data_IF_349190745584
#
_entry.id   IF_349190745584
#
_cell.length_a   1.000
_cell.length_b   1.000
_cell.length_c   1.000
_cell.angle_alpha   90.00
_cell.angle_beta   90.00
_cell.angle_gamma   90.00
#
_symmetry.space_group_name_H-M   'P 1'
#
loop_
_entity.id
_entity.type
_entity.pdbx_description
1 polymer ?
#
# COMPACT_ATOMS: atom_id res chain seq x y z
N UNK A 1 22.43 -19.02 81.68
CA UNK A 1 20.96 -18.50 81.99
C UNK A 1 20.44 -18.71 80.39
N UNK A 2 19.18 -19.60 80.17
CA UNK A 2 18.42 -19.69 79.00
C UNK A 2 18.54 -20.26 77.76
N UNK A 3 18.23 -21.70 77.83
CA UNK A 3 17.40 -21.92 76.34
C UNK A 3 16.55 -22.77 76.61
N UNK A 4 15.68 -22.71 76.01
CA UNK A 4 14.30 -23.10 75.12
C UNK A 4 15.18 -24.85 74.98
N UNK A 5 13.58 -25.64 74.90
CA UNK A 5 12.92 -26.75 74.09
C UNK A 5 11.88 -26.83 74.50
N UNK A 6 10.98 -26.45 73.55
CA UNK A 6 9.55 -27.32 72.87
C UNK A 6 9.60 -28.56 73.05
N UNK A 7 8.57 -29.32 74.01
CA UNK A 7 7.83 -30.62 73.90
C UNK A 7 6.75 -30.75 73.83
N UNK A 8 5.96 -31.48 72.80
CA UNK A 8 5.03 -31.69 72.03
C UNK A 8 4.15 -33.06 73.34
N UNK A 9 2.79 -32.73 73.76
CA UNK A 9 2.00 -33.91 74.29
C UNK A 9 1.40 -34.59 73.43
N UNK A 10 0.83 -36.02 73.56
CA UNK A 10 0.57 -37.03 73.01
C UNK A 10 -0.98 -37.29 72.38
N UNK A 11 -1.15 -38.36 71.58
CA UNK A 11 -2.30 -39.01 70.67
C UNK A 11 -3.80 -38.91 71.89
N UNK A 12 -4.64 -39.12 71.53
CA UNK A 12 -6.02 -39.77 71.49
C UNK A 12 -6.36 -40.20 70.59
N UNK A 13 -7.37 -41.58 70.75
CA UNK A 13 -7.71 -42.21 69.64
C UNK A 13 -8.72 -42.06 68.70
N UNK A 14 -8.87 -42.91 67.71
CA UNK A 14 -10.06 -42.97 66.87
C UNK A 14 -11.08 -43.78 67.20
N UNK A 15 -12.36 -43.89 67.74
CA UNK A 15 -13.01 -44.88 67.72
C UNK A 15 -14.33 -43.83 66.98
N UNK A 16 -14.62 -44.06 65.53
CA UNK A 16 -16.11 -44.57 65.07
C UNK A 16 -17.73 -44.32 66.05
N UNK A 17 -18.11 -43.50 65.22
CA UNK A 17 -18.78 -43.56 64.23
C UNK A 17 -20.33 -43.26 64.71
N UNK A 18 -20.87 -42.72 64.04
CA UNK A 18 -22.89 -42.45 64.43
C UNK A 18 -23.59 -42.26 65.74
N UNK A 19 -23.88 -40.74 65.85
CA UNK A 19 -25.14 -40.90 66.10
C UNK A 19 -24.84 -39.86 66.93
N UNK A 20 -24.67 -38.15 66.46
CA UNK A 20 -25.20 -37.15 66.72
C UNK A 20 -25.72 -36.09 65.57
N UNK A 21 -26.04 -36.66 64.50
CA UNK A 21 -26.75 -35.67 63.77
C UNK A 21 -27.69 -35.32 64.40
N UNK A 22 -28.03 -33.85 64.58
CA UNK A 22 -29.33 -33.51 65.46
C UNK A 22 -28.78 -32.46 66.63
N UNK A 23 -27.73 -32.56 67.85
CA UNK A 23 -27.99 -32.18 69.34
C UNK A 23 -27.14 -30.84 68.95
N UNK A 24 -27.02 -29.70 68.27
CA UNK A 24 -26.56 -28.11 68.32
C UNK A 24 -26.66 -27.66 67.55
N UNK A 25 -28.04 -27.43 66.81
CA UNK A 25 -28.69 -26.46 66.04
C UNK A 25 -29.94 -26.21 66.95
N UNK A 26 -29.75 -25.76 67.77
CA UNK A 26 -31.21 -24.84 68.34
C UNK A 26 -31.90 -23.95 67.83
N UNK A 27 -32.90 -23.71 68.12
CA UNK A 27 -33.32 -22.71 67.05
C UNK A 27 -32.91 -21.74 66.78
N UNK A 28 -32.35 -21.14 67.93
CA UNK A 28 -31.61 -19.80 68.81
C UNK A 28 -30.25 -19.74 67.90
N UNK A 29 -29.64 -20.50 67.75
CA UNK A 29 -28.22 -21.19 66.97
C UNK A 29 -28.14 -20.45 65.69
N UNK A 30 -29.19 -21.09 65.21
CA UNK A 30 -29.68 -21.01 63.62
C UNK A 30 -30.30 -19.44 63.01
N UNK A 31 -31.33 -19.10 63.74
CA UNK A 31 -31.72 -17.37 63.70
C UNK A 31 -30.37 -16.38 64.08
N UNK A 32 -29.32 -16.73 64.62
CA UNK A 32 -28.50 -15.83 65.35
C UNK A 32 -27.64 -16.06 63.75
N UNK A 33 -27.25 -17.09 63.32
CA UNK A 33 -26.45 -17.22 62.07
C UNK A 33 -27.05 -16.51 61.00
N UNK A 34 -28.92 -16.91 60.64
CA UNK A 34 -29.41 -16.17 60.18
C UNK A 34 -29.49 -14.52 59.86
N UNK A 35 -29.75 -13.98 61.17
CA UNK A 35 -29.41 -13.00 61.62
C UNK A 35 -28.34 -12.01 60.90
N UNK A 36 -26.66 -12.52 61.44
CA UNK A 36 -25.25 -12.35 60.48
C UNK A 36 -25.56 -12.40 59.41
N UNK A 37 -25.76 -13.30 58.63
CA UNK A 37 -26.12 -13.45 57.46
C UNK A 37 -27.30 -12.34 56.46
N UNK A 38 -28.55 -12.35 57.03
CA UNK A 38 -28.93 -10.87 56.91
C UNK A 38 -28.51 -9.89 57.14
N UNK A 39 -27.77 -9.49 57.78
CA UNK A 39 -27.21 -8.35 58.01
C UNK A 39 -26.27 -7.87 56.97
N UNK A 40 -25.46 -8.75 56.19
CA UNK A 40 -24.92 -8.71 55.39
C UNK A 40 -25.42 -8.62 53.86
N UNK A 41 -25.61 -7.17 53.56
CA UNK A 41 -26.50 -7.08 52.15
C UNK A 41 -25.70 -7.59 51.20
N UNK A 42 -26.53 -7.86 50.18
CA UNK A 42 -25.64 -9.39 48.95
C UNK A 42 -24.50 -8.20 48.19
N UNK A 43 -23.53 -8.84 47.99
CA UNK A 43 -22.40 -8.50 47.16
C UNK A 43 -23.11 -7.48 46.28
N UNK A 44 -23.22 -6.30 45.93
CA UNK A 44 -23.89 -5.34 44.67
C UNK A 44 -23.06 -5.64 43.19
N UNK A 45 -23.86 -6.07 43.06
CA UNK A 45 -23.84 -6.96 41.70
C UNK A 45 -23.71 -5.97 40.41
N UNK A 46 -22.60 -6.34 39.87
CA UNK A 46 -22.62 -5.05 38.63
C UNK A 46 -23.46 -5.83 37.81
N UNK A 47 -24.09 -5.44 37.39
CA UNK A 47 -25.46 -5.08 36.41
C UNK A 47 -25.22 -4.44 35.26
N UNK A 48 -25.07 -5.00 33.91
CA UNK A 48 -25.01 -4.25 33.03
C UNK A 48 -25.90 -3.75 32.10
N UNK A 49 -25.78 -2.17 32.89
CA UNK A 49 -26.87 -1.29 32.46
C UNK A 49 -26.17 -1.07 31.17
N UNK A 50 -27.29 -1.19 30.41
CA UNK A 50 -27.01 -0.38 28.89
C UNK A 50 -26.21 1.34 28.68
N UNK A 51 -25.29 1.83 28.22
CA UNK A 51 -24.84 3.42 28.10
C UNK A 51 -26.16 3.61 27.53
N UNK A 52 -26.73 4.80 28.65
CA UNK A 52 -27.87 5.74 28.03
C UNK A 52 -27.96 6.46 26.49
N UNK A 53 -28.71 5.93 25.77
CA UNK A 53 -27.80 6.64 24.25
C UNK A 53 -27.97 7.77 24.41
N UNK A 54 -28.62 8.89 25.11
CA UNK A 54 -28.00 10.21 25.23
C UNK A 54 -26.78 10.49 25.45
N UNK A 55 -25.92 9.79 26.06
CA UNK A 55 -24.74 9.68 26.45
C UNK A 55 -24.01 9.90 25.43
N UNK A 56 -23.91 8.15 24.65
CA UNK A 56 -23.37 7.94 23.48
C UNK A 56 -23.21 8.85 21.84
N UNK A 57 -24.79 9.00 21.81
CA UNK A 57 -24.96 10.20 21.05
C UNK A 57 -24.49 12.00 20.98
N UNK A 58 -24.00 12.23 22.34
CA UNK A 58 -23.21 13.23 22.74
C UNK A 58 -21.51 12.77 22.51
N UNK A 59 -21.44 11.85 23.05
CA UNK A 59 -19.75 11.38 22.85
C UNK A 59 -19.67 11.18 21.70
N UNK A 60 -20.23 10.79 20.37
CA UNK A 60 -20.50 10.41 19.25
C UNK A 60 -20.18 11.66 18.51
N UNK A 61 -21.37 12.81 18.71
CA UNK A 61 -21.37 14.17 17.88
C UNK A 61 -19.92 14.91 18.72
N UNK A 62 -19.73 14.34 19.89
CA UNK A 62 -18.01 15.42 20.18
C UNK A 62 -16.90 14.65 19.30
N UNK A 63 -17.08 13.13 19.27
CA UNK A 63 -15.83 12.84 18.16
C UNK A 63 -16.11 13.20 16.70
N UNK A 64 -16.97 13.31 16.13
CA UNK A 64 -17.52 13.83 14.89
C UNK A 64 -16.98 15.32 15.08
N UNK A 65 -17.12 16.23 15.95
CA UNK A 65 -17.02 17.44 15.39
C UNK A 65 -15.37 17.71 15.57
N UNK A 66 -14.77 16.52 17.05
CA UNK A 66 -14.07 16.90 16.73
C UNK A 66 -12.85 16.55 15.26
N UNK A 67 -13.59 15.43 14.50
CA UNK A 67 -13.15 15.00 13.04
C UNK A 67 -12.92 15.73 12.31
N UNK A 68 -14.43 16.39 12.16
CA UNK A 68 -14.38 17.34 11.32
C UNK A 68 -13.50 18.96 11.42
N UNK A 69 -13.36 18.79 12.23
CA UNK A 69 -12.13 20.14 12.93
C UNK A 69 -11.03 19.62 12.79
N UNK A 70 -10.61 18.86 13.30
CA UNK A 70 -9.45 18.39 12.69
C UNK A 70 -9.22 17.82 11.27
N UNK A 71 -10.07 17.67 10.51
CA UNK A 71 -10.26 17.38 8.53
C UNK A 71 -10.25 18.54 7.91
N UNK A 72 -10.72 20.24 8.73
CA UNK A 72 -10.81 21.10 8.35
C UNK A 72 -9.77 21.53 8.44
N UNK A 73 -8.82 21.59 9.91
CA UNK A 73 -7.93 22.40 10.52
C UNK A 73 -6.65 21.90 10.25
N UNK A 74 -6.63 20.54 9.81
CA UNK A 74 -5.17 20.27 10.05
C UNK A 74 -4.27 20.18 9.24
N UNK A 75 -4.36 21.56 8.05
CA UNK A 75 -3.31 22.39 6.97
C UNK A 75 -2.80 21.15 6.35
N UNK A 76 -3.52 20.03 6.03
CA UNK A 76 -2.89 18.61 5.33
C UNK A 76 -1.72 17.83 5.71
N UNK A 77 -1.21 18.03 7.07
CA UNK A 77 -0.21 17.75 7.86
C UNK A 77 1.33 18.23 7.14
N UNK A 78 1.20 19.17 6.21
CA UNK A 78 2.27 19.77 5.47
C UNK A 78 2.87 20.34 6.17
N UNK A 79 4.31 20.32 6.50
CA UNK A 79 5.28 20.54 6.90
C UNK A 79 5.26 22.41 6.56
N UNK A 80 5.06 22.86 5.32
CA UNK A 80 5.63 24.30 4.87
C UNK A 80 4.03 25.22 5.21
N UNK A 81 3.28 24.60 5.71
CA UNK A 81 1.96 25.14 5.98
C UNK A 81 1.78 25.81 7.55
N UNK A 82 2.74 25.58 8.21
CA UNK A 82 3.37 26.19 9.59
C UNK A 82 4.87 27.29 8.96
N UNK A 83 5.48 27.80 7.54
CA UNK A 83 6.08 28.44 7.65
C UNK A 83 5.45 29.69 7.58
N UNK A 84 5.98 30.89 8.13
CA UNK A 84 5.46 32.15 8.33
C UNK A 84 5.80 32.42 7.12
N UNK A 85 6.83 32.24 5.70
CA UNK A 85 7.24 32.48 4.51
C UNK A 85 6.20 31.81 3.31
N UNK A 86 5.82 30.87 4.04
CA UNK A 86 4.63 30.03 3.42
C UNK A 86 3.48 30.84 2.41
N UNK A 87 3.23 31.18 1.23
CA UNK A 87 2.51 32.00 0.41
C UNK A 87 1.61 30.80 -0.41
N UNK A 88 0.64 30.69 -0.19
CA UNK A 88 -0.80 29.87 -0.15
C UNK A 88 -0.63 30.25 -1.64
N UNK A 89 -1.14 31.55 -1.43
CA UNK A 89 -1.36 31.64 -3.15
C UNK A 89 -0.48 31.26 -4.30
N UNK A 90 1.11 31.84 -3.89
CA UNK A 90 2.30 31.29 -4.67
C UNK A 90 2.84 30.01 -4.18
N UNK A 91 2.14 29.39 -3.83
CA UNK A 91 2.25 28.06 -3.59
C UNK A 91 1.20 27.07 -4.43
N UNK A 92 0.17 27.52 -4.63
CA UNK A 92 -1.34 26.79 -4.94
C UNK A 92 -0.40 27.55 -6.77
N UNK A 93 -0.25 28.63 -6.85
CA UNK A 93 0.47 29.05 -7.85
C UNK A 93 0.77 27.99 -8.89
N UNK A 94 2.79 28.10 -8.06
CA UNK A 94 3.43 27.09 -7.96
C UNK A 94 2.93 25.54 -8.61
N UNK A 95 2.30 25.44 -7.89
CA UNK A 95 1.55 23.55 -7.66
C UNK A 95 0.48 23.99 -9.34
N UNK A 96 -0.31 24.73 -9.53
CA UNK A 96 -1.16 24.98 -10.94
C UNK A 96 -0.02 25.44 -11.99
N UNK A 97 1.10 25.67 -12.00
CA UNK A 97 1.84 25.63 -13.16
C UNK A 97 2.69 24.73 -14.00
N UNK A 98 2.01 24.22 -15.20
CA UNK A 98 2.56 23.41 -15.64
C UNK A 98 3.64 23.49 -15.15
N UNK A 99 4.49 22.37 -14.45
CA UNK A 99 5.61 22.16 -14.13
C UNK A 99 6.55 21.36 -15.44
N UNK A 100 6.64 21.77 -16.44
CA UNK A 100 7.35 21.27 -17.60
C UNK A 100 9.11 21.03 -17.28
N UNK A 101 9.18 20.09 -16.74
CA UNK A 101 10.16 18.95 -16.49
C UNK A 101 11.30 19.30 -17.25
N UNK A 102 12.28 20.15 -17.14
CA UNK A 102 13.63 20.08 -17.54
C UNK A 102 13.71 18.64 -17.92
N UNK A 103 14.66 18.59 -19.60
CA UNK A 103 14.89 17.25 -20.24
C UNK A 103 15.85 16.66 -19.18
N UNK A 104 16.83 17.27 -18.29
CA UNK A 104 17.89 16.23 -16.97
C UNK A 104 16.50 15.41 -15.90
N UNK A 105 15.46 15.96 -15.79
CA UNK A 105 14.28 15.77 -14.89
C UNK A 105 13.78 15.11 -15.69
N UNK A 106 13.48 14.88 -16.71
CA UNK A 106 12.71 13.94 -17.77
C UNK A 106 13.53 12.61 -17.76
N UNK A 107 14.89 12.49 -18.12
CA UNK A 107 15.69 11.47 -17.96
C UNK A 107 15.96 11.01 -16.46
N UNK A 108 16.20 12.07 -15.57
CA UNK A 108 16.20 11.28 -14.02
C UNK A 108 14.83 10.53 -14.08
N UNK A 109 13.74 10.64 -13.68
CA UNK A 109 12.14 10.17 -13.69
C UNK A 109 12.16 9.28 -14.52
N UNK A 110 12.55 8.95 -16.22
CA UNK A 110 12.86 7.98 -16.85
C UNK A 110 13.84 6.64 -16.52
N UNK A 111 14.66 7.01 -15.45
CA UNK A 111 15.61 6.12 -15.40
C UNK A 111 15.17 5.48 -14.12
N UNK A 112 14.58 6.17 -13.23
CA UNK A 112 13.68 5.88 -12.67
C UNK A 112 12.75 4.57 -12.70
N UNK A 113 11.86 4.52 -13.40
CA UNK A 113 10.91 3.88 -14.09
C UNK A 113 11.24 3.21 -14.85
N UNK A 114 12.72 3.14 -15.49
CA UNK A 114 13.64 1.84 -16.14
C UNK A 114 13.84 0.38 -15.23
N UNK A 115 13.47 0.39 -14.04
CA UNK A 115 13.86 -0.35 -12.92
C UNK A 115 13.05 -1.04 -13.31
N UNK A 116 11.81 -1.31 -13.95
CA UNK A 116 10.61 -2.11 -13.90
C UNK A 116 10.76 -2.98 -15.31
N UNK A 117 12.20 -1.78 -16.34
CA UNK A 117 12.04 -2.49 -17.53
C UNK A 117 13.34 -3.13 -17.54
N UNK A 118 14.32 -3.00 -16.43
CA UNK A 118 15.69 -3.91 -15.93
C UNK A 118 15.53 -5.12 -16.03
N UNK A 119 14.64 -5.69 -15.30
CA UNK A 119 13.95 -7.25 -15.26
C UNK A 119 14.42 -7.85 -16.02
N UNK A 120 13.94 -7.43 -17.67
CA UNK A 120 14.29 -7.84 -19.05
C UNK A 120 15.39 -7.45 -19.65
N UNK A 121 15.45 -5.94 -19.75
CA UNK A 121 16.23 -5.43 -20.63
C UNK A 121 17.71 -5.46 -20.10
N UNK A 122 17.82 -5.95 -18.67
CA UNK A 122 19.20 -5.23 -17.62
C UNK A 122 19.52 -3.88 -17.80
N UNK A 123 19.81 -3.65 -16.78
CA UNK A 123 20.27 -2.33 -16.49
C UNK A 123 21.45 -1.25 -17.44
N UNK A 124 22.07 -2.47 -18.06
CA UNK A 124 22.64 -1.61 -19.57
C UNK A 124 21.96 -1.41 -20.74
N UNK A 125 20.74 -2.10 -20.86
CA UNK A 125 19.86 -2.29 -22.09
C UNK A 125 20.70 -3.67 -23.19
N UNK A 126 21.37 -3.98 -22.91
CA UNK A 126 21.86 -4.68 -23.62
C UNK A 126 20.43 -6.47 -23.77
N UNK A 127 19.58 -6.59 -22.88
CA UNK A 127 18.81 -7.78 -22.72
C UNK A 127 19.45 -8.54 -22.47
N UNK A 128 18.95 -9.75 -22.74
CA UNK A 128 19.82 -11.30 -22.85
C UNK A 128 19.71 -12.07 -24.50
N UNK A 129 21.02 -12.29 -24.85
CA UNK A 129 20.82 -12.96 -26.30
C UNK A 129 20.22 -13.76 -26.14
N UNK A 130 18.91 -14.03 -27.58
CA UNK A 130 18.08 -15.29 -27.90
C UNK A 130 16.57 -14.79 -26.80
N UNK A 131 16.64 -14.16 -25.82
CA UNK A 131 15.65 -13.95 -24.83
C UNK A 131 15.14 -12.88 -24.67
N UNK A 132 15.67 -11.78 -24.43
CA UNK A 132 14.98 -10.52 -24.30
C UNK A 132 15.90 -9.41 -25.36
N UNK A 133 15.93 -8.49 -26.10
CA UNK A 133 16.07 -7.53 -27.08
C UNK A 133 17.20 -6.45 -26.44
N UNK A 134 18.03 -6.60 -27.24
CA UNK A 134 18.46 -5.11 -26.68
C UNK A 134 17.94 -3.98 -26.73
N UNK A 135 17.83 -2.93 -26.09
CA UNK A 135 17.60 -0.91 -26.43
C UNK A 135 18.69 -0.37 -26.59
N UNK A 136 20.24 -1.07 -26.33
CA UNK A 136 21.09 -0.17 -26.42
C UNK A 136 21.69 0.15 -28.00
N UNK A 137 21.45 1.02 -28.49
CA UNK A 137 21.98 1.49 -30.10
C UNK A 137 20.53 0.53 -31.11
N UNK A 138 19.79 -0.41 -30.64
CA UNK A 138 18.91 -0.49 -31.78
C UNK A 138 17.64 -0.21 -32.38
N UNK A 139 17.78 -0.44 -33.70
CA UNK A 139 17.06 -0.04 -34.79
C UNK A 139 15.40 0.61 -34.53
N UNK A 140 15.04 -0.01 -33.06
CA UNK A 140 13.59 -0.15 -33.12
C UNK A 140 13.69 1.12 -31.78
N UNK A 141 14.63 1.51 -31.00
CA UNK A 141 14.74 2.29 -30.26
C UNK A 141 15.38 4.18 -30.67
N UNK A 142 15.67 3.75 -32.04
CA UNK A 142 16.83 4.87 -32.77
C UNK A 142 16.03 5.54 -33.71
N UNK A 143 14.88 4.50 -34.42
CA UNK A 143 13.88 4.71 -35.29
C UNK A 143 12.75 5.61 -34.68
N UNK A 144 11.08 5.69 -35.66
CA UNK A 144 10.01 6.34 -34.97
C UNK A 144 9.77 6.36 -34.08
N UNK A 145 9.43 7.00 -33.09
CA UNK A 145 8.68 7.21 -32.13
C UNK A 145 7.66 6.19 -31.77
N UNK A 146 6.79 6.49 -32.66
CA UNK A 146 5.60 5.74 -33.27
C UNK A 146 5.42 4.63 -32.65
N UNK A 147 6.18 3.57 -33.36
CA UNK A 147 6.45 2.16 -33.03
C UNK A 147 7.03 1.99 -31.88
N UNK A 148 7.66 2.34 -30.97
CA UNK A 148 8.52 2.83 -29.95
C UNK A 148 7.04 2.56 -28.23
N UNK A 149 6.43 3.86 -28.82
CA UNK A 149 5.08 4.14 -27.61
C UNK A 149 4.30 3.16 -28.31
N UNK A 150 3.74 2.38 -29.46
CA UNK A 150 2.73 1.19 -29.65
C UNK A 150 3.12 -0.03 -28.58
N UNK A 151 4.63 -0.25 -28.77
CA UNK A 151 5.47 -1.17 -28.15
C UNK A 151 4.77 -1.20 -26.92
N UNK A 152 5.14 0.18 -26.33
CA UNK A 152 5.30 0.22 -24.52
C UNK A 152 3.56 0.14 -24.23
N UNK A 153 2.96 0.90 -24.70
CA UNK A 153 1.72 0.83 -24.87
C UNK A 153 0.79 -0.18 -24.62
N UNK A 154 1.00 -0.93 -25.53
CA UNK A 154 0.25 -2.68 -26.12
C UNK A 154 1.29 -3.63 -25.79
N UNK A 155 2.05 -3.75 -25.48
CA UNK A 155 3.36 -4.74 -25.10
C UNK A 155 3.22 -5.08 -26.96
N UNK A 156 4.04 -6.43 -26.94
CA UNK A 156 5.03 -6.59 -28.29
C UNK A 156 4.95 -8.64 -28.29
N UNK A 157 4.44 -9.28 -29.44
CA UNK A 157 4.21 -10.15 -29.19
C UNK A 157 5.13 -11.22 -30.63
N UNK A 158 5.78 -12.19 -30.51
CA UNK A 158 5.87 -13.45 -31.60
C UNK A 158 7.38 -13.00 -31.91
N UNK A 159 7.89 -13.58 -33.22
CA UNK A 159 9.42 -12.95 -33.70
C UNK A 159 9.17 -11.97 -34.13
N UNK A 160 10.52 -11.24 -33.33
CA UNK A 160 10.95 -10.27 -33.84
C UNK A 160 12.31 -9.87 -34.13
N UNK A 161 12.73 -9.20 -35.15
CA UNK A 161 14.54 -9.27 -35.06
C UNK A 161 14.77 -7.86 -34.71
N UNK A 162 15.85 -7.72 -34.12
CA UNK A 162 16.19 -6.37 -33.48
C UNK A 162 18.08 -6.55 -33.62
N UNK A 163 18.88 -5.80 -34.42
CA UNK A 163 20.16 -6.07 -34.89
C UNK A 163 20.29 -7.32 -34.99
N UNK A 164 20.17 -7.90 -35.99
CA UNK A 164 20.18 -8.51 -36.70
C UNK A 164 20.10 -10.66 -35.92
N UNK A 165 19.43 -10.22 -34.53
CA UNK A 165 18.94 -11.53 -33.63
C UNK A 165 17.67 -11.35 -33.87
N UNK A 166 16.83 -12.88 -33.91
CA UNK A 166 15.57 -13.37 -33.67
C UNK A 166 15.30 -13.69 -32.02
N UNK A 167 13.87 -12.76 -31.52
CA UNK A 167 13.50 -13.10 -30.44
C UNK A 167 12.39 -13.38 -30.42
N UNK A 168 11.73 -14.49 -29.66
CA UNK A 168 10.42 -14.51 -29.74
C UNK A 168 10.18 -15.01 -28.15
N UNK A 169 9.32 -13.58 -28.31
CA UNK A 169 8.85 -13.06 -26.94
C UNK A 169 7.81 -12.60 -26.36
N UNK A 170 7.07 -12.51 -25.11
CA UNK A 170 5.78 -11.66 -24.93
C UNK A 170 6.23 -10.31 -23.94
N UNK A 171 6.52 -9.03 -24.75
CA UNK A 171 6.59 -7.69 -24.00
C UNK A 171 5.21 -7.53 -23.39
N UNK A 172 5.02 -7.51 -22.01
CA UNK A 172 3.52 -7.17 -21.61
C UNK A 172 2.89 -5.57 -21.72
N UNK A 173 1.83 -5.51 -22.26
CA UNK A 173 1.37 -3.96 -21.90
C UNK A 173 1.53 -2.98 -21.00
N UNK A 174 2.25 -2.10 -20.95
CA UNK A 174 2.27 -1.24 -19.80
C UNK A 174 1.09 0.24 -20.00
N UNK A 175 0.57 0.65 -20.98
CA UNK A 175 0.01 1.46 -21.71
C UNK A 175 -1.71 1.31 -20.73
N UNK A 176 -2.43 2.67 -20.58
CA UNK A 176 -4.10 2.37 -20.43
C UNK A 176 -4.87 1.69 -21.29
N UNK A 177 -4.85 0.49 -22.04
CA UNK A 177 -5.65 -0.34 -23.09
C UNK A 177 -6.82 -1.23 -22.34
N UNK A 178 -7.77 -1.12 -23.24
CA UNK A 178 -8.81 -2.01 -23.58
C UNK A 178 -8.16 -3.68 -22.81
N UNK A 179 -8.47 -4.58 -21.86
CA UNK A 179 -8.22 -5.65 -21.82
C UNK A 179 -6.58 -6.10 -21.29
N UNK A 180 -6.06 -4.99 -20.14
CA UNK A 180 -5.00 -5.34 -19.20
C UNK A 180 -4.15 -4.20 -19.42
N UNK A 181 -2.62 -4.29 -19.02
CA UNK A 181 -2.15 -3.67 -18.84
C UNK A 181 -1.51 -2.95 -17.42
N UNK A 182 -0.56 -2.47 -17.25
CA UNK A 182 0.12 -1.87 -16.24
C UNK A 182 -0.44 -0.65 -15.38
N UNK A 183 -1.24 -0.07 -16.77
CA UNK A 183 -2.07 1.31 -16.42
C UNK A 183 -1.37 2.34 -16.25
N UNK A 184 -0.44 2.83 -16.55
CA UNK A 184 1.19 3.70 -16.41
C UNK A 184 0.58 5.04 -17.15
N UNK A 185 0.73 5.84 -16.64
CA UNK A 185 0.22 7.22 -16.99
C UNK A 185 0.88 7.59 -18.66
N UNK A 186 0.38 8.48 -19.07
CA UNK A 186 1.10 8.71 -20.54
C UNK A 186 2.35 9.57 -20.05
N UNK A 187 2.83 10.34 -19.42
CA UNK A 187 3.67 11.24 -18.72
C UNK A 187 4.65 9.89 -17.90
N UNK A 188 4.19 8.92 -17.58
CA UNK A 188 5.26 8.03 -17.33
C UNK A 188 5.73 6.95 -18.50
N UNK A 189 5.04 7.11 -19.28
CA UNK A 189 5.57 6.54 -20.52
C UNK A 189 6.42 7.61 -21.29
N UNK A 190 6.06 8.50 -21.50
CA UNK A 190 7.17 9.53 -21.90
C UNK A 190 8.71 9.74 -21.48
N UNK A 191 8.11 9.65 -20.15
CA UNK A 191 9.62 9.74 -19.68
C UNK A 191 10.49 8.54 -19.67
N UNK A 192 9.85 7.63 -19.51
CA UNK A 192 11.00 6.05 -19.38
C UNK A 192 11.84 5.74 -21.42
N UNK A 193 10.19 6.45 -22.10
CA UNK A 193 11.20 6.27 -23.38
C UNK A 193 11.93 7.17 -24.00
N UNK A 194 12.25 8.25 -23.80
CA UNK A 194 13.28 9.33 -23.76
C UNK A 194 14.17 9.23 -23.11
N UNK A 195 14.22 8.34 -21.76
CA UNK A 195 15.55 7.83 -21.08
C UNK A 195 16.09 6.74 -22.01
N UNK A 196 15.51 5.76 -22.27
CA UNK A 196 16.11 4.79 -23.15
C UNK A 196 16.12 5.32 -24.72
N UNK A 197 15.76 6.28 -24.69
CA UNK A 197 16.49 6.73 -26.20
C UNK A 197 17.50 7.98 -25.98
N UNK A 198 18.05 8.75 -24.83
CA UNK A 198 18.94 9.37 -24.55
C UNK A 198 20.53 8.14 -23.65
N UNK A 199 19.78 7.28 -23.51
CA UNK A 199 20.96 6.62 -22.58
C UNK A 199 21.97 5.21 -23.44
N UNK A 200 22.59 4.75 -23.05
CA UNK A 200 23.60 3.71 -23.75
C UNK A 200 24.06 4.34 -25.39
N UNK A 201 24.48 5.61 -25.59
CA UNK A 201 25.11 5.91 -26.76
C UNK A 201 23.76 6.15 -27.46
N UNK A 202 22.42 5.80 -27.34
CA UNK A 202 20.98 6.36 -28.24
C UNK A 202 21.06 7.96 -28.16
N UNK A 203 21.06 8.47 -28.87
CA UNK A 203 20.79 10.10 -29.35
C UNK A 203 19.99 9.94 -30.00
N UNK A 204 18.39 9.97 -29.96
CA UNK A 204 16.75 10.54 -31.07
C UNK A 204 16.11 11.21 -29.78
N UNK A 205 15.13 11.81 -30.59
CA UNK A 205 14.47 13.28 -30.40
C UNK A 205 13.37 12.44 -28.88
N UNK A 206 13.37 13.16 -27.81
CA UNK A 206 12.27 13.01 -26.95
C UNK A 206 10.93 12.95 -27.10
N UNK A 207 10.34 11.81 -25.96
CA UNK A 207 9.07 11.67 -26.58
C UNK A 207 8.25 12.55 -25.53
N UNK A 208 7.29 13.29 -25.83
CA UNK A 208 6.38 13.75 -25.44
C UNK A 208 4.84 13.10 -24.79
N UNK A 209 4.48 13.84 -23.76
CA UNK A 209 3.19 13.19 -23.24
C UNK A 209 2.19 13.29 -24.46
N UNK A 210 2.53 14.33 -25.36
CA UNK A 210 1.06 14.70 -26.47
C UNK A 210 1.55 13.36 -27.56
N UNK A 211 2.59 12.94 -27.90
CA UNK A 211 3.01 12.20 -28.80
C UNK A 211 2.61 10.85 -27.91
N UNK A 212 2.34 10.35 -26.96
CA UNK A 212 1.73 8.89 -26.49
C UNK A 212 0.51 9.37 -26.21
N UNK A 213 -0.02 10.58 -25.74
CA UNK A 213 -1.67 10.27 -26.33
C UNK A 213 -1.82 10.83 -27.68
N UNK A 214 -1.29 10.90 -28.36
CA UNK A 214 -2.04 10.73 -29.82
C UNK A 214 -2.05 9.20 -30.41
N UNK A 215 -0.86 8.70 -29.46
CA UNK A 215 -0.98 7.05 -30.55
C UNK A 215 -1.83 6.51 -29.16
N UNK A 216 -2.04 6.58 -27.94
CA UNK A 216 -2.80 6.26 -27.45
C UNK A 216 -4.50 6.37 -27.92
N UNK A 217 -4.76 7.28 -28.54
CA UNK A 217 -6.04 7.94 -29.32
C UNK A 217 -6.36 7.26 -29.97
N UNK A 218 -5.32 6.94 -31.09
CA UNK A 218 -5.14 6.77 -32.22
C UNK A 218 -5.78 4.82 -32.64
N UNK A 219 -5.13 4.14 -31.14
CA UNK A 219 -5.10 2.80 -30.98
C UNK A 219 -6.31 2.68 -29.35
N UNK A 220 -7.20 3.38 -29.37
CA UNK A 220 -8.54 3.56 -28.30
C UNK A 220 -8.95 2.04 -28.24
N UNK A 221 -9.59 1.57 -29.28
CA UNK A 221 -10.24 0.03 -29.34
C UNK A 221 -9.36 -0.90 -29.61
N UNK A 222 -8.13 -0.79 -29.64
CA UNK A 222 -7.10 -2.14 -29.54
C UNK A 222 -6.24 -2.33 -28.37
N UNK A 223 -6.97 -3.99 -27.79
CA UNK A 223 -6.48 -4.74 -26.78
C UNK A 223 -4.98 -5.68 -27.14
N UNK A 224 -4.80 -5.59 -27.97
CA UNK A 224 -3.84 -7.08 -28.22
C UNK A 224 -2.43 -6.32 -28.54
N UNK A 225 -1.58 -7.42 -28.13
CA UNK A 225 -0.38 -6.63 -28.15
C UNK A 225 0.51 -6.74 -29.67
N UNK A 226 1.08 -5.84 -30.08
CA UNK A 226 1.32 -6.28 -31.46
C UNK A 226 2.51 -7.21 -32.01
N UNK A 227 2.25 -7.75 -33.40
CA UNK A 227 3.60 -8.32 -33.89
C UNK A 227 4.28 -7.26 -34.87
N UNK A 228 5.76 -7.89 -35.04
CA UNK A 228 6.63 -7.07 -35.53
C UNK A 228 5.98 -6.51 -36.87
N UNK A 229 5.51 -7.13 -37.97
CA UNK A 229 4.53 -7.41 -38.92
C UNK A 229 3.43 -6.21 -39.09
N UNK A 230 2.94 -6.20 -37.80
CA UNK A 230 1.97 -5.05 -37.59
C UNK A 230 2.42 -3.76 -37.57
N UNK A 231 4.12 -3.79 -37.29
CA UNK A 231 4.28 -2.10 -36.32
C UNK A 231 5.54 -2.20 -38.10
N UNK A 232 5.60 -2.82 -39.22
CA UNK A 232 6.56 -2.15 -40.20
C UNK A 232 6.07 -1.29 -40.50
N UNK A 233 4.94 -0.90 -40.85
CA UNK A 233 4.31 1.11 -41.30
C UNK A 233 4.97 1.79 -40.24
N UNK A 234 5.06 1.66 -39.40
CA UNK A 234 5.84 2.56 -37.91
C UNK A 234 7.07 2.77 -38.20
N UNK A 235 7.83 1.96 -38.74
CA UNK A 235 9.41 1.50 -38.41
C UNK A 235 10.10 2.40 -39.16
N UNK A 236 9.45 3.34 -40.29
CA UNK A 236 10.42 4.21 -40.80
C UNK A 236 9.98 5.66 -40.72
#
# INVERSE_FOLDING_TARGET
>A
MSSEKTKLPPHIPAEQHQRAEQAGANDDSIQKVHAILLREKPEPSEGFTPLPLFLLGFISAMVFVCAVYVVHYRGGFDPLVYDERFDAEAAKAAASAPKELTPEQVLASGKRLFQTCAACHQATGLGVAGVYPPLAGSEWVLGKEDRLIRVLLHGLGGPVQVKGNTYNGAMPAFGKIPGGGYNWSEEKISHVLSYIRHEWGNNAGFITKDNVAAVLKAEASRAKAWTQDELAPFAQ
#
